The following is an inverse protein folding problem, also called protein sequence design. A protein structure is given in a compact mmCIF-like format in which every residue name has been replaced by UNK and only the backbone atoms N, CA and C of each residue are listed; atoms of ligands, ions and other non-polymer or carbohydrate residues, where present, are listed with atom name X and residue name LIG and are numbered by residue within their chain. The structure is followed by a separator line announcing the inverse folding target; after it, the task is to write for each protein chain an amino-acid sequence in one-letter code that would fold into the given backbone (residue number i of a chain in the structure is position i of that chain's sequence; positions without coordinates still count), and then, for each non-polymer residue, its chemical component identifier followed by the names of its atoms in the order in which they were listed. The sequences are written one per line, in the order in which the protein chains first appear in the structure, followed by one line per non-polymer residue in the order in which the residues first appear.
data_IF_514883664637
#
_entry.id   IF_514883664637
#
_cell.length_a   1.000
_cell.length_b   1.000
_cell.length_c   1.000
_cell.angle_alpha   90.00
_cell.angle_beta   90.00
_cell.angle_gamma   90.00
#
_symmetry.space_group_name_H-M   'P 1'
#
loop_
_entity.id
_entity.type
_entity.pdbx_description
1 polymer ?
#
# COMPACT_ATOMS: atom_id res chain seq x y z
N UNK A 1 19.36 11.76 6.21
CA UNK A 1 18.53 11.67 5.59
C UNK A 1 18.55 10.13 5.20
N UNK A 2 19.77 9.51 5.21
CA UNK A 2 20.13 8.17 5.25
C UNK A 2 19.05 7.03 5.76
N UNK A 3 19.16 7.75 6.98
CA UNK A 3 18.62 7.26 8.34
C UNK A 3 17.22 7.04 7.84
N UNK A 4 16.75 8.05 7.37
CA UNK A 4 14.87 7.71 6.71
C UNK A 4 14.64 6.95 6.36
N UNK A 5 15.51 6.97 5.24
CA UNK A 5 15.28 6.01 3.63
C UNK A 5 15.36 4.24 4.28
N UNK A 6 16.39 4.46 5.38
CA UNK A 6 16.62 2.80 5.58
C UNK A 6 15.46 2.38 6.87
N UNK A 7 14.96 3.26 7.71
CA UNK A 7 14.30 2.91 8.58
C UNK A 7 12.72 2.71 7.79
N UNK A 8 12.23 3.35 6.66
CA UNK A 8 11.22 3.14 5.93
C UNK A 8 11.10 1.83 5.49
N UNK A 9 12.13 1.66 4.78
CA UNK A 9 12.55 0.07 3.75
C UNK A 9 12.42 -0.78 4.99
N UNK A 10 13.19 -0.08 6.01
CA UNK A 10 13.44 -1.91 6.95
C UNK A 10 12.05 -1.82 7.66
N UNK A 11 11.05 -0.63 7.95
CA UNK A 11 9.68 -1.10 8.30
C UNK A 11 8.52 -1.61 7.35
N UNK A 12 8.87 -1.36 6.23
CA UNK A 12 8.03 -2.04 5.24
C UNK A 12 8.48 -3.77 5.01
N UNK A 13 9.74 -3.97 5.25
CA UNK A 13 10.06 -5.40 4.81
C UNK A 13 9.37 -6.19 6.10
N UNK A 14 9.71 -5.35 7.50
CA UNK A 14 9.21 -5.87 8.49
C UNK A 14 7.94 -6.28 8.54
N UNK A 15 7.03 -5.45 8.05
CA UNK A 15 5.35 -5.43 8.11
C UNK A 15 5.10 -6.93 6.94
N UNK A 16 5.58 -7.07 5.37
CA UNK A 16 5.16 -7.75 4.43
C UNK A 16 6.10 -8.93 5.80
N UNK A 17 6.88 -9.46 6.30
CA UNK A 17 7.32 -10.34 6.55
C UNK A 17 6.15 -10.88 7.63
N UNK A 18 5.61 -10.10 8.84
CA UNK A 18 4.27 -10.58 9.27
C UNK A 18 3.24 -10.56 8.74
N UNK A 19 3.16 -10.17 7.55
CA UNK A 19 1.50 -10.35 7.10
C UNK A 19 2.09 -12.46 6.77
N UNK A 20 3.02 -12.57 6.43
CA UNK A 20 2.98 -14.40 5.79
C UNK A 20 2.14 -14.63 6.99
N UNK A 21 2.22 -14.62 8.38
CA UNK A 21 1.40 -15.58 9.42
C UNK A 21 -0.19 -15.16 9.26
N UNK A 22 -0.59 -14.44 8.69
CA UNK A 22 -2.29 -13.80 8.42
C UNK A 22 -2.75 -13.49 7.64
N UNK A 23 -2.38 -14.69 6.46
CA UNK A 23 -2.43 -14.85 4.89
C UNK A 23 -3.94 -15.72 5.11
N UNK A 24 -4.94 -14.58 4.35
CA UNK A 24 -5.96 -15.01 4.15
C UNK A 24 -6.18 -15.57 2.86
N UNK A 25 -7.32 -16.03 2.53
CA UNK A 25 -7.88 -17.26 0.99
C UNK A 25 -7.65 -16.26 -0.09
N UNK A 26 -6.72 -16.54 -0.45
CA UNK A 26 -6.48 -16.00 -2.44
C UNK A 26 -7.81 -15.27 -3.27
N UNK A 27 -8.79 -15.92 -2.86
CA UNK A 27 -9.74 -15.44 -3.84
C UNK A 27 -10.47 -14.56 -2.78
N UNK A 28 -10.56 -13.98 -1.80
CA UNK A 28 -10.82 -12.78 -1.08
C UNK A 28 -9.69 -11.81 -1.33
N UNK A 29 -8.62 -12.04 -1.85
CA UNK A 29 -7.63 -11.29 -1.85
C UNK A 29 -7.71 -10.73 -3.08
N UNK A 30 -8.68 -11.04 -4.31
CA UNK A 30 -8.43 -10.78 -5.38
C UNK A 30 -9.85 -9.54 -5.55
N UNK A 31 -10.42 -10.32 -4.78
CA UNK A 31 -11.75 -9.16 -4.82
C UNK A 31 -11.20 -7.72 -4.08
N UNK A 32 -10.38 -8.26 -3.02
CA UNK A 32 -10.03 -6.78 -1.78
C UNK A 32 -9.34 -5.91 -2.92
N UNK A 33 -8.73 -6.68 -3.85
CA UNK A 33 -7.53 -5.69 -5.08
C UNK A 33 -8.34 -5.35 -5.98
N UNK A 34 -9.60 -5.72 -6.36
CA UNK A 34 -10.56 -4.98 -7.32
C UNK A 34 -11.13 -3.88 -6.45
N UNK A 35 -11.70 -3.85 -4.82
CA UNK A 35 -12.41 -2.55 -4.03
C UNK A 35 -11.03 -1.69 -4.21
N UNK A 36 -9.59 -1.97 -4.01
CA UNK A 36 -9.06 -1.25 -3.79
C UNK A 36 -8.72 -0.35 -5.12
N UNK A 37 -8.65 -0.76 -5.91
CA UNK A 37 -8.42 0.28 -7.01
C UNK A 37 -9.37 0.89 -7.43
N UNK A 38 -10.70 0.42 -7.13
CA UNK A 38 -11.91 1.15 -7.30
C UNK A 38 -11.74 2.15 -6.58
N UNK A 39 -11.32 2.03 -5.40
CA UNK A 39 -11.25 3.65 -4.55
C UNK A 39 -10.58 4.07 -4.85
N UNK A 40 -9.08 3.92 -4.96
CA UNK A 40 -8.15 4.27 -4.96
C UNK A 40 -8.25 5.53 -6.58
N UNK A 41 -9.09 4.97 -7.77
CA UNK A 41 -9.60 5.81 -9.24
C UNK A 41 -10.54 7.03 -8.84
N UNK A 42 -11.37 5.87 -7.85
CA UNK A 42 -12.68 7.04 -7.35
C UNK A 42 -11.78 8.42 -6.69
N UNK A 43 -10.85 8.23 -6.23
CA UNK A 43 -10.39 9.55 -4.94
C UNK A 43 -9.36 9.87 -6.10
N UNK A 44 -8.95 9.96 -7.06
CA UNK A 44 -8.34 10.23 -8.43
C UNK A 44 -6.38 10.02 -7.81
N UNK A 45 -6.27 8.99 -7.95
CA UNK A 45 -5.07 8.24 -7.50
C UNK A 45 -4.54 8.57 -8.56
N UNK A 46 -3.14 8.76 -9.08
CA UNK A 46 -2.10 9.59 -9.77
C UNK A 46 -1.02 8.49 -10.11
N UNK A 47 -0.69 7.73 -11.43
CA UNK A 47 -0.22 7.20 -11.85
C UNK A 47 0.39 5.67 -11.07
N UNK A 48 -1.55 5.03 -10.85
CA UNK A 48 -1.50 4.10 -10.31
C UNK A 48 -0.92 2.67 -10.40
N UNK A 49 -0.33 2.16 -9.63
CA UNK A 49 0.54 0.56 -10.45
C UNK A 49 0.11 -0.43 -9.25
N UNK A 50 0.16 -1.40 -10.29
CA UNK A 50 -0.14 -2.49 -9.85
C UNK A 50 0.99 -3.66 -9.85
N UNK A 51 1.42 -4.16 -8.59
CA UNK A 51 2.71 -5.07 -8.92
C UNK A 51 2.59 -6.46 -8.44
N UNK A 52 1.83 -7.77 -9.16
CA UNK A 52 1.88 -8.67 -8.47
C UNK A 52 3.42 -9.51 -8.57
N UNK A 53 3.27 -9.68 -7.37
CA UNK A 53 4.38 -10.44 -6.51
C UNK A 53 4.39 -11.99 -6.43
N UNK A 54 3.68 -12.44 -6.59
CA UNK A 54 3.15 -13.52 -6.13
C UNK A 54 4.36 -14.28 -6.19
N UNK A 55 4.95 -14.63 -6.83
CA UNK A 55 6.24 -15.41 -7.58
C UNK A 55 7.63 -14.81 -7.01
N UNK A 56 7.61 -13.76 -6.49
CA UNK A 56 8.72 -12.85 -5.71
C UNK A 56 8.75 -12.95 -4.48
N UNK A 57 7.51 -12.74 -4.18
CA UNK A 57 7.30 -12.83 -1.86
C UNK A 57 6.46 -13.91 -1.33
N UNK A 58 7.06 -14.71 -0.28
CA UNK A 58 6.00 -15.18 0.16
C UNK A 58 5.35 -14.47 1.30
N UNK A 59 5.51 -12.98 1.77
CA UNK A 59 5.17 -12.17 2.16
C UNK A 59 3.38 -11.53 2.14
N UNK A 60 3.50 -10.99 0.69
CA UNK A 60 2.10 -10.28 0.15
C UNK A 60 1.85 -11.20 -1.34
N UNK A 61 1.05 -10.70 -1.59
CA UNK A 61 0.30 -11.02 -3.28
C UNK A 61 0.73 -9.98 -3.85
N UNK A 62 0.02 -8.65 -3.63
CA UNK A 62 -0.10 -7.62 -4.63
C UNK A 62 0.79 -6.08 -3.39
N UNK A 63 1.24 -5.49 -4.80
CA UNK A 63 2.27 -4.27 -4.17
C UNK A 63 1.32 -3.06 -4.85
N UNK A 64 0.77 -2.26 -4.20
CA UNK A 64 -0.10 -1.11 -5.14
C UNK A 64 0.57 -0.07 -4.82
N UNK A 65 1.13 0.88 -5.61
CA UNK A 65 1.60 1.98 -5.30
C UNK A 65 0.66 3.34 -5.87
N UNK A 66 0.58 4.41 -5.61
CA UNK A 66 -0.16 5.21 -6.39
C UNK A 66 0.35 6.98 -5.71
N UNK A 67 -0.05 7.64 -6.22
CA UNK A 67 0.37 9.14 -5.63
C UNK A 67 -1.10 10.04 -5.64
N UNK A 68 -1.09 10.85 -4.41
CA UNK A 68 -1.69 11.71 -4.74
C UNK A 68 -1.04 13.37 -4.21
N UNK A 69 -1.71 14.52 -4.34
CA UNK A 69 -1.98 15.44 -5.07
C UNK A 69 -0.89 16.32 -3.53
N UNK A 70 -1.05 16.18 -2.74
CA UNK A 70 -1.00 16.71 -1.15
C UNK A 70 -0.88 15.87 0.14
N UNK A 71 -0.73 16.23 1.15
CA UNK A 71 -0.56 15.14 1.93
C UNK A 71 -2.24 15.23 2.73
N UNK A 72 -2.77 16.12 2.27
CA UNK A 72 -4.39 16.05 2.63
C UNK A 72 -4.83 14.95 1.56
N UNK A 73 -4.61 14.99 0.69
CA UNK A 73 -5.17 13.83 -0.42
C UNK A 73 -4.78 12.80 0.00
N UNK A 74 -3.45 12.51 0.31
CA UNK A 74 -2.75 10.88 0.75
C UNK A 74 -3.47 10.67 1.67
N UNK A 75 -3.56 11.19 2.75
CA UNK A 75 -4.30 11.10 4.03
C UNK A 75 -6.21 10.75 3.41
N UNK A 76 -6.62 11.49 3.02
CA UNK A 76 -7.87 11.15 2.67
C UNK A 76 -8.26 9.92 1.77
N UNK A 77 -7.53 9.73 0.82
CA UNK A 77 -7.22 8.39 -0.02
C UNK A 77 -7.56 7.08 0.81
N UNK A 78 -6.47 7.22 1.81
CA UNK A 78 -5.68 6.11 3.03
C UNK A 78 -7.13 5.64 3.72
N UNK A 79 -7.74 7.13 4.38
CA UNK A 79 -8.94 6.38 5.12
C UNK A 79 -10.06 6.35 4.10
N UNK A 80 -10.67 6.63 2.74
CA UNK A 80 -11.51 5.63 2.48
C UNK A 80 -11.15 4.80 1.95
N UNK A 81 -10.33 4.60 1.75
CA UNK A 81 -9.77 3.16 1.14
C UNK A 81 -10.20 1.73 2.62
N UNK A 82 -9.78 2.53 3.47
CA UNK A 82 -9.55 1.98 4.97
C UNK A 82 -11.15 1.40 5.14
N UNK A 83 -11.93 2.56 5.03
CA UNK A 83 -13.14 2.39 5.16
C UNK A 83 -13.96 1.52 4.32
N UNK A 84 -13.72 1.37 3.05
CA UNK A 84 -14.22 0.55 2.15
C UNK A 84 -13.60 -0.76 2.22
N UNK A 85 -12.74 -1.01 2.62
CA UNK A 85 -12.53 -2.44 3.24
C UNK A 85 -13.07 -2.78 4.22
N UNK A 86 -13.59 -1.88 5.48
CA UNK A 86 -14.23 -2.70 6.24
C UNK A 86 -15.46 -2.91 6.10
N UNK A 87 -16.12 -2.22 5.17
CA UNK A 87 -17.32 -2.10 4.82
C UNK A 87 -17.73 -3.44 4.38
N UNK A 88 -16.70 -3.35 2.95
CA UNK A 88 -17.17 -4.57 1.95
C UNK A 88 -16.66 -5.55 2.14
N UNK A 89 -15.60 -5.66 3.34
CA UNK A 89 -14.86 -7.37 3.76
C UNK A 89 -15.39 -7.78 5.31
N UNK A 90 -15.72 -6.62 5.68
CA UNK A 90 -15.37 -6.34 6.96
C UNK A 90 -14.05 -7.05 7.82
N UNK A 91 -12.94 -6.30 7.15
CA UNK A 91 -11.52 -6.51 7.74
C UNK A 91 -10.72 -5.09 7.75
N UNK A 92 -10.44 -5.07 9.19
CA UNK A 92 -9.57 -3.76 9.40
C UNK A 92 -8.64 -3.82 9.14
N UNK A 93 -7.89 -2.94 8.04
CA UNK A 93 -6.22 -2.59 7.68
C UNK A 93 -5.43 -1.64 8.47
N UNK A 94 -4.54 -2.04 8.51
CA UNK A 94 -3.40 -1.43 9.84
C UNK A 94 -2.73 0.18 8.72
N UNK A 95 -3.01 1.49 9.17
CA UNK A 95 -2.12 2.08 8.47
C UNK A 95 -0.77 2.85 9.45
N UNK A 96 0.18 3.15 8.24
CA UNK A 96 1.24 3.44 9.04
C UNK A 96 1.96 4.72 8.16
N UNK A 97 2.09 6.02 8.42
CA UNK A 97 2.95 7.18 7.87
C UNK A 97 2.13 8.15 7.98
N UNK A 98 0.80 7.93 8.90
CA UNK A 98 0.27 9.36 8.80
C UNK A 98 0.25 10.82 9.04
N UNK A 99 1.58 10.91 9.57
CA UNK A 99 2.08 12.57 9.89
C UNK A 99 2.94 12.82 8.77
N UNK A 100 2.58 13.59 8.03
CA UNK A 100 3.31 14.25 6.89
C UNK A 100 4.20 13.78 6.41
N UNK A 101 4.78 12.33 6.54
CA UNK A 101 5.85 11.91 5.67
C UNK A 101 5.48 11.94 4.19
N UNK A 102 4.34 12.13 3.76
CA UNK A 102 4.35 12.38 2.27
C UNK A 102 4.34 10.51 1.89
N UNK A 103 4.03 9.72 2.27
CA UNK A 103 4.47 7.96 2.25
C UNK A 103 3.41 7.38 3.35
N UNK A 104 1.95 7.18 3.03
CA UNK A 104 1.47 6.14 3.68
C UNK A 104 1.09 5.04 2.88
N UNK A 105 1.59 3.44 4.26
CA UNK A 105 1.67 2.64 4.12
C UNK A 105 0.27 1.90 4.67
N UNK A 106 -0.86 0.75 4.18
CA UNK A 106 -1.50 0.46 3.90
C UNK A 106 -1.47 -0.92 4.20
N UNK A 107 -2.08 -1.68 5.11
CA UNK A 107 -2.02 -3.17 5.17
C UNK A 107 -3.35 -3.80 5.44
N UNK A 108 -3.43 -4.17 3.93
CA UNK A 108 -5.07 -4.88 4.00
C UNK A 108 -4.38 -6.61 3.52
N UNK A 109 -4.47 -7.18 4.49
CA UNK A 109 -4.27 -9.14 3.81
C UNK A 109 -3.41 -9.28 3.21
N UNK A 110 -2.96 -9.98 2.20
CA UNK A 110 -1.72 -10.12 1.30
C UNK A 110 -1.71 -8.61 0.21
N UNK A 111 -2.34 -7.87 0.15
CA UNK A 111 -1.75 -6.84 -0.34
C UNK A 111 -1.63 -5.74 0.52
N UNK A 112 -0.19 -4.99 0.20
CA UNK A 112 0.64 -4.04 0.59
C UNK A 112 0.04 -2.66 0.09
N UNK A 113 -0.78 -1.43 0.08
CA UNK A 113 -0.96 -0.34 -0.84
C UNK A 113 0.49 0.79 0.25
N UNK A 114 0.55 0.98 -1.16
CA UNK A 114 1.65 2.35 -0.70
C UNK A 114 1.10 3.72 -1.36
N UNK A 115 0.62 4.89 -0.73
CA UNK A 115 -0.12 6.18 -1.16
C UNK A 115 1.23 7.53 -0.84
N UNK A 116 1.88 7.80 -2.03
CA UNK A 116 2.67 8.89 -2.21
C UNK A 116 2.44 9.72 -2.25
N UNK A 117 3.02 11.36 -1.96
CA UNK A 117 3.49 12.69 -2.79
C UNK A 117 4.42 11.83 -3.82
N UNK A 118 4.46 12.92 -4.60
CA UNK A 118 5.45 12.55 -6.16
C UNK A 118 6.48 12.80 -5.92
N UNK A 119 7.43 13.66 -5.14
CA UNK A 119 8.30 13.72 -4.90
C UNK A 119 8.83 12.70 -3.86
N UNK A 120 8.17 12.18 -3.01
CA UNK A 120 8.52 11.39 -2.20
C UNK A 120 8.49 9.71 -2.80
N UNK A 121 7.72 9.17 -3.46
CA UNK A 121 7.62 8.14 -4.29
C UNK A 121 8.46 8.40 -5.07
N UNK A 122 9.25 9.21 -6.44
CA UNK A 122 10.65 9.31 -6.81
C UNK A 122 11.55 9.10 -6.10
N UNK A 123 11.62 9.45 -4.58
CA UNK A 123 12.73 9.58 -4.00
C UNK A 123 12.94 7.91 -3.43
N UNK A 124 12.09 7.66 -3.10
CA UNK A 124 12.39 6.02 -2.84
C UNK A 124 12.27 5.12 -3.58
N UNK A 125 12.10 5.29 -4.50
CA UNK A 125 11.64 4.32 -6.00
C UNK A 125 11.30 2.99 -5.22
N UNK A 126 10.46 3.19 -4.49
CA UNK A 126 9.79 1.23 -4.26
C UNK A 126 9.65 0.68 -5.33
N UNK A 127 9.28 0.86 -6.72
CA UNK A 127 9.05 0.32 -7.55
C UNK A 127 10.08 -0.66 -8.34
N UNK A 128 10.99 -0.06 -8.26
CA UNK A 128 12.63 -0.83 -8.55
C UNK A 128 13.13 -1.76 -7.85
N UNK A 129 12.41 -2.25 -6.43
CA UNK A 129 12.60 -3.28 -5.80
C UNK A 129 11.83 -4.25 -6.37
N UNK A 130 10.80 -3.79 -6.91
CA UNK A 130 9.93 -5.11 -7.34
C UNK A 130 9.85 -5.72 -9.21
N UNK A 131 10.25 -4.39 -9.71
CA UNK A 131 10.02 -4.29 -11.26
C UNK A 131 11.15 -4.97 -12.05
N UNK A 132 11.57 -6.40 -11.88
CA UNK A 132 12.41 -7.16 -12.61
C UNK A 132 12.02 -8.11 -12.80
#
# INVERSE_FOLDING_TARGET
MGKKIISNQALLEKKMKMKTKKRVEKKYDLKILKSVKESLINDKAINLKIIDIRKKSAFADFIIISTGTSNRHIVTMAKNLKEKIKKDFDFISSIEGEDNSGWILIDASSIVINIFKAETREFYNLEKIWDN
#
